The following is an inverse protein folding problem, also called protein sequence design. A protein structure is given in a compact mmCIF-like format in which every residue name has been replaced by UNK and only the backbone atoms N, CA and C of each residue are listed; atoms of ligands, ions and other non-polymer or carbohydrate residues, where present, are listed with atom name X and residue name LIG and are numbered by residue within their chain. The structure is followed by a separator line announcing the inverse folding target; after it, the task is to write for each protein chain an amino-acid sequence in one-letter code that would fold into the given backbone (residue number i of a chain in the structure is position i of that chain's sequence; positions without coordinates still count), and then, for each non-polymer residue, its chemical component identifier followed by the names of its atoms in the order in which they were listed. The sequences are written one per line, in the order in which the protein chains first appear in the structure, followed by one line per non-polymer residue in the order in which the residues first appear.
data_IF_569204426209
#
_entry.id   IF_569204426209
#
_cell.length_a   1.000
_cell.length_b   1.000
_cell.length_c   1.000
_cell.angle_alpha   90.00
_cell.angle_beta   90.00
_cell.angle_gamma   90.00
#
_symmetry.space_group_name_H-M   'P 1'
#
loop_
_entity.id
_entity.type
_entity.pdbx_description
1 polymer ?
#
# COMPACT_ATOMS: atom_id res chain seq x y z
N UNK A 1 27.49 13.29 14.05
CA UNK A 1 26.48 12.50 14.65
C UNK A 1 26.62 11.30 13.67
N UNK A 2 26.22 9.96 14.83
CA UNK A 2 26.12 8.69 14.18
C UNK A 2 24.95 8.85 13.30
N UNK A 3 24.38 8.63 12.05
CA UNK A 3 23.77 8.07 11.46
C UNK A 3 22.46 6.91 12.37
N UNK A 4 21.25 7.27 11.73
CA UNK A 4 20.42 5.99 12.39
C UNK A 4 21.03 4.43 11.48
N UNK A 5 21.04 3.75 12.69
CA UNK A 5 21.34 2.52 11.88
C UNK A 5 20.00 1.80 11.09
N UNK A 6 20.48 1.29 9.85
CA UNK A 6 19.86 0.45 9.41
C UNK A 6 18.47 -0.48 10.07
N UNK A 7 18.90 -0.84 11.19
CA UNK A 7 17.65 -1.36 12.20
C UNK A 7 16.53 -0.33 12.65
N UNK A 8 17.14 0.80 12.96
CA UNK A 8 16.21 2.13 13.13
C UNK A 8 15.55 2.37 12.09
N UNK A 9 16.09 2.42 11.45
CA UNK A 9 15.25 2.65 9.67
C UNK A 9 14.01 1.41 9.56
N UNK A 10 14.26 0.65 9.51
CA UNK A 10 13.40 -0.75 9.27
C UNK A 10 12.43 -0.35 10.69
N UNK A 11 12.68 -0.28 11.66
CA UNK A 11 11.62 -0.38 13.06
C UNK A 11 11.01 1.48 12.61
N UNK A 12 11.63 2.37 12.10
CA UNK A 12 11.18 3.30 11.42
C UNK A 12 10.24 3.45 10.42
N UNK A 13 10.07 2.43 9.62
CA UNK A 13 9.74 2.00 8.65
C UNK A 13 8.25 1.02 8.97
N UNK A 14 8.47 0.37 10.17
CA UNK A 14 7.58 -0.46 10.36
C UNK A 14 6.26 0.29 11.19
N UNK A 15 7.18 1.17 12.09
CA UNK A 15 6.21 1.48 13.27
C UNK A 15 5.14 2.85 12.69
N UNK A 16 6.16 3.86 11.83
CA UNK A 16 5.55 4.83 11.83
C UNK A 16 5.45 5.22 10.16
N UNK A 17 5.75 4.32 9.59
CA UNK A 17 4.91 4.18 7.91
C UNK A 17 3.77 3.02 8.43
N UNK A 18 3.86 1.73 8.51
CA UNK A 18 2.74 0.50 8.53
C UNK A 18 1.73 1.07 9.79
N UNK A 19 2.45 0.85 11.17
CA UNK A 19 1.29 1.29 12.24
C UNK A 19 0.19 2.26 12.55
N UNK A 20 1.01 3.49 12.30
CA UNK A 20 0.73 5.05 12.33
C UNK A 20 -0.28 5.08 10.95
N UNK A 21 -0.07 4.82 9.84
CA UNK A 21 -0.59 5.14 8.79
C UNK A 21 -1.65 3.99 7.87
N UNK A 22 -1.15 2.82 8.16
CA UNK A 22 -1.80 1.77 7.19
C UNK A 22 -2.36 0.76 7.95
N UNK A 23 -2.35 -0.17 9.06
CA UNK A 23 -2.40 -1.23 9.32
C UNK A 23 -3.18 -1.46 10.60
N UNK A 24 -3.29 -0.43 11.77
CA UNK A 24 -3.64 -0.64 13.19
C UNK A 24 -4.49 -2.63 13.69
N UNK A 25 -5.50 -2.07 14.10
CA UNK A 25 -6.05 -3.74 13.96
C UNK A 25 -6.59 -4.71 12.90
N UNK A 26 -6.06 -4.30 11.87
CA UNK A 26 -6.55 -5.06 11.17
C UNK A 26 -5.40 -6.13 10.13
N UNK A 27 -4.45 -5.64 10.45
CA UNK A 27 -3.06 -6.24 9.78
C UNK A 27 -3.45 -7.83 9.71
N UNK A 28 -3.90 -8.37 10.42
CA UNK A 28 -4.14 -10.04 10.23
C UNK A 28 -5.83 -10.25 9.61
N UNK A 29 -6.65 -9.59 8.74
CA UNK A 29 -7.11 -9.87 8.45
C UNK A 29 -7.46 -9.19 7.34
N UNK A 30 -8.02 -10.01 6.29
CA UNK A 30 -8.81 -8.90 4.84
C UNK A 30 -9.51 -7.51 5.42
N UNK A 31 -8.68 -6.44 4.65
CA UNK A 31 -9.80 -5.33 4.68
C UNK A 31 -9.54 -5.07 3.07
N UNK A 32 -10.17 -3.82 2.75
CA UNK A 32 -11.10 -3.47 1.73
C UNK A 32 -10.61 -1.76 1.48
N UNK A 33 -9.97 -1.22 0.35
CA UNK A 33 -9.32 -0.02 -0.17
C UNK A 33 -10.32 0.20 -0.94
N UNK A 34 -11.72 0.68 0.01
CA UNK A 34 -12.83 1.36 -0.53
C UNK A 34 -14.28 1.57 0.52
N UNK A 35 -15.21 1.63 -0.09
CA UNK A 35 -16.04 1.16 0.44
C UNK A 35 -17.02 0.08 0.35
N UNK A 36 -17.06 -0.83 1.46
CA UNK A 36 -18.66 -1.63 1.60
C UNK A 36 -19.45 -1.44 1.50
N UNK A 37 -20.35 -2.05 0.68
CA UNK A 37 -21.97 -0.99 0.41
C UNK A 37 -22.82 -2.46 1.06
N UNK A 38 -24.09 -2.10 1.70
CA UNK A 38 -25.25 -3.04 1.68
C UNK A 38 -25.48 -3.62 0.41
N UNK A 39 -25.71 -4.96 0.31
CA UNK A 39 -25.58 -6.17 -0.12
C UNK A 39 -24.49 -6.49 -1.21
N UNK A 40 -23.51 -6.81 -0.18
CA UNK A 40 -21.87 -7.42 -0.72
C UNK A 40 -21.70 -6.73 -1.76
N UNK A 41 -21.66 -5.34 -1.98
CA UNK A 41 -20.96 -4.63 -3.27
C UNK A 41 -19.82 -3.74 -2.49
N UNK A 42 -18.71 -3.67 -3.05
CA UNK A 42 -17.46 -2.78 -3.20
C UNK A 42 -17.63 -1.64 -4.28
N UNK A 43 -17.14 -0.65 -3.50
CA UNK A 43 -16.95 0.85 -4.20
C UNK A 43 -15.28 0.99 -3.95
N UNK A 44 -14.52 0.87 -4.44
CA UNK A 44 -13.06 0.97 -4.53
C UNK A 44 -12.72 2.47 -4.71
N UNK A 45 -11.63 3.03 -4.14
CA UNK A 45 -11.04 3.85 -3.68
C UNK A 45 -10.05 3.78 -4.82
N UNK A 46 -9.97 4.82 -6.09
CA UNK A 46 -8.98 4.96 -6.98
C UNK A 46 -8.88 3.37 -7.87
N UNK A 47 -7.93 2.66 -8.05
CA UNK A 47 -7.49 1.47 -8.50
C UNK A 47 -6.87 0.38 -7.51
N UNK A 48 -7.68 0.62 -6.08
CA UNK A 48 -7.16 -0.47 -5.26
C UNK A 48 -8.19 -1.65 -4.56
N UNK A 49 -7.96 -2.82 -4.41
CA UNK A 49 -8.44 -3.80 -4.01
C UNK A 49 -8.45 -4.27 -2.79
N UNK A 50 -8.38 -5.34 -2.75
CA UNK A 50 -8.05 -6.24 -1.08
C UNK A 50 -7.18 -5.89 -0.99
N UNK A 51 -6.64 -5.75 0.64
CA UNK A 51 -5.30 -5.55 1.33
C UNK A 51 -5.55 -6.31 2.59
N UNK A 52 -3.88 -6.25 3.04
CA UNK A 52 -3.40 -7.43 4.25
C UNK A 52 -2.09 -6.48 4.69
N UNK A 53 -1.83 -7.00 6.01
CA UNK A 53 -0.65 -6.60 6.74
C UNK A 53 -0.45 -4.78 7.22
N UNK A 54 0.60 -5.10 8.02
CA UNK A 54 1.34 -3.71 8.46
C UNK A 54 1.17 -2.64 6.90
N UNK A 55 1.66 -2.65 6.77
CA UNK A 55 2.25 -2.28 5.33
C UNK A 55 1.48 -1.69 4.03
N UNK A 56 -0.01 -2.85 4.44
CA UNK A 56 -0.98 -2.98 3.46
C UNK A 56 -0.50 -3.41 2.53
N UNK A 57 -0.32 -4.39 1.86
CA UNK A 57 0.08 -4.83 0.55
C UNK A 57 -1.27 -5.40 -0.23
N UNK A 58 -1.91 -4.43 -0.91
CA UNK A 58 -2.63 -4.34 -1.83
C UNK A 58 -2.53 -5.09 -3.30
N UNK A 59 -3.50 -6.20 -2.92
CA UNK A 59 -3.42 -7.45 -3.99
C UNK A 59 -3.89 -6.75 -5.62
N UNK A 60 -4.62 -5.96 -5.50
CA UNK A 60 -5.05 -5.21 -6.64
C UNK A 60 -3.91 -4.25 -7.43
N UNK A 61 -2.86 -3.60 -6.86
CA UNK A 61 -1.63 -3.57 -7.23
C UNK A 61 -0.96 -4.66 -7.50
N UNK A 62 -0.65 -5.68 -6.40
CA UNK A 62 -0.36 -6.86 -6.58
C UNK A 62 -0.53 -8.07 -6.81
N UNK A 63 -1.17 -8.27 -7.82
CA UNK A 63 -2.20 -9.95 -8.19
C UNK A 63 -1.57 -11.04 -7.63
N UNK A 64 -0.09 -10.95 -8.01
CA UNK A 64 0.86 -12.25 -7.47
C UNK A 64 0.93 -12.11 -6.01
N UNK A 65 0.61 -11.59 -5.30
CA UNK A 65 -0.01 -11.91 -3.46
C UNK A 65 -0.91 -12.42 -3.16
N UNK A 66 -2.18 -11.94 -4.39
CA UNK A 66 -3.49 -13.09 -4.17
C UNK A 66 -3.21 -14.03 -4.54
N UNK A 67 -2.05 -14.83 -5.27
CA UNK A 67 -2.01 -15.91 -5.98
C UNK A 67 -1.48 -16.65 -4.72
N UNK A 68 -0.45 -16.09 -4.40
CA UNK A 68 0.85 -16.64 -2.78
C UNK A 68 -0.35 -16.89 -1.59
N UNK A 69 -0.97 -15.79 -1.29
CA UNK A 69 -2.30 -15.60 -0.52
C UNK A 69 -2.93 -16.71 -0.61
N UNK A 70 -3.78 -17.40 -2.05
CA UNK A 70 -4.79 -18.88 -1.46
C UNK A 70 -3.21 -19.13 -1.51
N UNK A 71 -2.40 -19.92 -2.30
CA UNK A 71 -1.59 -21.43 -2.13
C UNK A 71 -1.45 -21.40 -0.58
N UNK A 72 -1.00 -20.02 0.12
CA UNK A 72 -0.33 -20.37 1.87
C UNK A 72 -1.56 -21.05 2.22
N UNK A 73 -2.76 -20.25 2.01
CA UNK A 73 -4.04 -20.47 2.76
C UNK A 73 -3.88 -22.08 2.05
N UNK A 74 -4.27 -22.50 1.80
CA UNK A 74 -4.02 -24.12 0.75
C UNK A 74 -3.13 -25.18 1.27
N UNK A 75 -2.22 -24.49 1.44
CA UNK A 75 -1.13 -25.36 2.10
C UNK A 75 -1.34 -25.65 3.64
N UNK A 76 -1.75 -24.40 4.37
CA UNK A 76 -2.60 -24.64 6.16
C UNK A 76 -3.88 -25.50 5.90
N UNK A 77 -4.80 -25.55 5.08
CA UNK A 77 -6.14 -26.21 4.43
C UNK A 77 -5.61 -27.68 4.67
N UNK A 78 -4.59 -28.16 3.77
CA UNK A 78 -4.28 -29.27 3.36
C UNK A 78 -3.94 -29.92 4.57
N UNK A 79 -3.36 -29.38 5.29
CA UNK A 79 -2.65 -29.97 6.95
C UNK A 79 -3.94 -29.75 8.20
N UNK A 80 -4.71 -29.13 8.28
CA UNK A 80 -5.28 -28.77 9.51
C UNK A 80 -6.92 -28.74 9.06
N UNK A 81 -7.39 -28.55 8.23
CA UNK A 81 -8.45 -28.54 7.61
C UNK A 81 -8.84 -29.27 6.06
N UNK A 82 -9.20 -30.49 5.57
CA UNK A 82 -8.95 -30.60 4.63
C UNK A 82 -10.27 -30.74 3.97
N UNK A 83 -11.16 -30.53 4.54
CA UNK A 83 -12.48 -29.97 3.93
C UNK A 83 -12.74 -28.67 3.55
N UNK A 84 -11.89 -28.03 3.57
CA UNK A 84 -11.42 -26.66 2.74
C UNK A 84 -10.13 -26.65 1.79
N UNK A 85 -10.23 -27.74 1.32
CA UNK A 85 -9.48 -27.74 0.15
C UNK A 85 -9.90 -27.21 -1.27
N UNK A 86 -9.55 -26.51 -2.07
CA UNK A 86 -10.04 -25.37 -2.79
C UNK A 86 -9.56 -26.86 -4.06
N UNK A 87 -10.74 -27.05 -5.39
CA UNK A 87 -10.93 -27.43 -6.50
C UNK A 87 -9.63 -26.35 -7.43
N UNK A 88 -9.32 -26.97 -8.10
CA UNK A 88 -7.72 -26.03 -8.88
C UNK A 88 -8.47 -25.03 -9.58
N UNK A 89 -9.78 -25.22 -9.55
CA UNK A 89 -11.00 -23.64 -10.57
C UNK A 89 -10.93 -22.72 -9.52
N UNK A 90 -11.37 -23.38 -7.92
CA UNK A 90 -11.85 -22.45 -7.13
C UNK A 90 -10.26 -21.71 -6.90
N UNK A 91 -9.17 -22.28 -6.59
CA UNK A 91 -7.94 -21.84 -6.41
C UNK A 91 -7.70 -20.44 -7.38
N UNK A 92 -7.67 -20.91 -8.88
CA UNK A 92 -7.68 -19.79 -9.77
C UNK A 92 -8.72 -18.86 -9.89
N UNK A 93 -10.16 -19.27 -9.42
CA UNK A 93 -11.08 -18.42 -8.99
C UNK A 93 -10.52 -17.30 -7.91
N UNK A 94 -10.24 -17.86 -7.33
CA UNK A 94 -10.53 -16.77 -5.34
C UNK A 94 -9.33 -15.92 -5.75
N UNK A 95 -8.25 -16.33 -6.68
CA UNK A 95 -6.68 -15.91 -6.59
C UNK A 95 -7.25 -14.70 -7.47
N UNK A 96 -7.78 -14.67 -8.54
CA UNK A 96 -8.35 -13.99 -9.50
C UNK A 96 -9.11 -12.58 -8.64
N UNK A 97 -10.06 -13.19 -8.43
CA UNK A 97 -11.04 -12.28 -7.56
C UNK A 97 -10.27 -11.33 -6.89
N UNK A 98 -9.47 -11.81 -5.64
CA UNK A 98 -8.12 -11.57 -4.72
C UNK A 98 -7.90 -10.00 -5.35
N UNK A 99 -7.26 -10.63 -6.33
CA UNK A 99 -6.30 -9.76 -7.15
C UNK A 99 -7.18 -8.71 -8.02
N UNK A 100 -8.66 -8.51 -7.86
CA UNK A 100 -9.26 -7.62 -9.07
C UNK A 100 -8.86 -5.93 -8.13
N UNK A 101 -8.51 -5.27 -9.13
CA UNK A 101 -8.04 -3.85 -9.14
C UNK A 101 -9.28 -3.43 -8.91
N UNK A 102 -9.46 -1.67 -8.78
CA UNK A 102 -10.89 -0.98 -8.59
C UNK A 102 -11.57 -0.79 -10.09
N UNK A 103 -10.50 -0.98 -11.64
CA UNK A 103 -10.72 -1.09 -12.50
C UNK A 103 -11.78 -2.32 -12.93
N UNK A 104 -11.29 -3.15 -12.42
CA UNK A 104 -11.68 -4.74 -12.90
C UNK A 104 -12.72 -5.22 -11.71
N UNK A 105 -12.88 -4.14 -10.09
CA UNK A 105 -13.99 -4.48 -9.50
C UNK A 105 -15.29 -3.59 -10.09
N UNK A 106 -14.70 -2.61 -10.83
CA UNK A 106 -16.14 -1.53 -11.20
C UNK A 106 -16.31 -2.57 -12.94
N UNK A 107 -15.66 -3.52 -13.29
CA UNK A 107 -15.88 -3.58 -14.57
C UNK A 107 -15.30 -5.63 -14.81
N UNK A 108 -16.29 -6.27 -14.66
CA UNK A 108 -15.34 -7.75 -14.51
C UNK A 108 -14.77 -7.93 -16.15
N UNK A 109 -15.14 -6.99 -17.28
CA UNK A 109 -14.83 -7.48 -18.73
C UNK A 109 -13.92 -6.25 -19.11
N UNK A 110 -13.23 -5.11 -18.31
CA UNK A 110 -12.30 -4.57 -18.39
C UNK A 110 -11.57 -4.45 -19.21
N UNK A 111 -10.99 -5.44 -19.15
CA UNK A 111 -9.34 -6.08 -20.02
C UNK A 111 -9.55 -5.82 -21.74
N UNK A 112 -11.19 -6.49 -21.81
CA UNK A 112 -12.02 -6.51 -23.60
C UNK A 112 -12.17 -5.08 -23.63
N UNK A 113 -13.23 -4.38 -22.42
CA UNK A 113 -13.67 -3.24 -22.83
C UNK A 113 -12.79 -2.29 -23.05
N UNK A 114 -11.79 -2.14 -22.36
CA UNK A 114 -10.51 -1.00 -22.75
C UNK A 114 -10.10 -1.23 -24.17
N UNK A 115 -9.82 -2.29 -24.57
CA UNK A 115 -9.59 -2.57 -26.03
C UNK A 115 -10.12 -2.37 -26.90
N UNK A 116 -11.37 -2.38 -26.50
CA UNK A 116 -12.95 -2.17 -27.60
C UNK A 116 -12.91 0.08 -28.17
N UNK A 117 -12.39 0.39 -26.20
CA UNK A 117 -12.36 1.72 -26.50
C UNK A 117 -11.55 2.07 -26.77
N UNK A 118 -9.85 1.73 -26.81
CA UNK A 118 -9.17 2.10 -27.60
C UNK A 118 -8.93 2.18 -29.22
N UNK A 119 -9.80 1.06 -29.78
CA UNK A 119 -9.83 0.81 -30.81
C UNK A 119 -11.51 1.73 -31.60
N UNK A 120 -12.09 2.47 -30.98
CA UNK A 120 -12.91 3.71 -31.27
C UNK A 120 -12.40 4.79 -31.02
N UNK A 121 -11.83 4.81 -29.71
CA UNK A 121 -11.23 6.59 -29.56
C UNK A 121 -9.61 6.66 -29.53
N UNK A 122 -9.09 6.00 -31.27
CA UNK A 122 -8.02 6.26 -31.72
C UNK A 122 -6.66 6.63 -30.85
N UNK A 123 -6.81 4.86 -30.07
CA UNK A 123 -5.11 4.62 -29.14
C UNK A 123 -5.65 5.26 -27.60
N UNK A 124 -6.51 6.34 -27.37
CA UNK A 124 -6.70 6.58 -26.52
C UNK A 124 -6.99 5.84 -25.10
N UNK A 125 -6.96 5.93 -23.89
CA UNK A 125 -7.15 4.69 -22.35
C UNK A 125 -8.59 5.07 -21.92
N UNK A 126 -9.22 3.98 -21.95
CA UNK A 126 -10.42 4.53 -21.14
C UNK A 126 -10.56 5.20 -19.77
N UNK A 127 -11.00 6.19 -19.70
CA UNK A 127 -10.92 7.20 -18.43
C UNK A 127 -12.02 6.43 -17.66
N UNK A 128 -11.58 6.49 -16.22
CA UNK A 128 -12.60 5.97 -15.03
C UNK A 128 -13.92 6.34 -15.04
N UNK A 129 -14.40 7.69 -15.63
CA UNK A 129 -15.39 7.97 -15.88
C UNK A 129 -16.66 6.94 -17.65
N UNK A 130 -15.56 6.25 -18.00
CA UNK A 130 -16.27 5.32 -18.88
C UNK A 130 -16.73 4.13 -18.85
N UNK A 131 -16.24 3.51 -17.62
CA UNK A 131 -16.39 2.44 -16.40
C UNK A 131 -18.22 2.36 -16.14
N UNK A 132 -18.55 1.39 -16.27
CA UNK A 132 -20.32 0.96 -16.16
C UNK A 132 -20.56 0.95 -14.98
N UNK A 133 -19.56 0.78 -13.96
CA UNK A 133 -20.23 0.87 -12.28
C UNK A 133 -19.13 1.92 -11.46
N UNK A 134 -19.60 1.99 -10.56
CA UNK A 134 -19.21 2.60 -9.65
C UNK A 134 -19.03 1.30 -8.57
N UNK A 135 -19.74 0.34 -8.45
CA UNK A 135 -19.45 -0.67 -7.71
C UNK A 135 -19.19 -2.18 -8.20
N UNK A 136 -19.06 -2.85 -7.98
CA UNK A 136 -19.13 -4.61 -8.27
C UNK A 136 -19.23 -5.53 -6.97
N UNK A 137 -19.02 -6.96 -7.37
CA UNK A 137 -19.57 -7.32 -5.83
C UNK A 137 -18.64 -8.17 -5.57
N UNK A 138 -18.89 -8.11 -4.46
CA UNK A 138 -17.86 -8.69 -3.66
C UNK A 138 -17.23 -10.17 -3.61
N UNK A 139 -15.83 -10.65 -3.17
CA UNK A 139 -16.02 -11.96 -3.48
C UNK A 139 -16.76 -12.95 -2.39
N UNK A 140 -16.44 -14.58 -3.04
CA UNK A 140 -17.60 -15.69 -2.28
C UNK A 140 -17.22 -15.11 -0.70
N UNK A 141 -18.32 -15.01 0.15
CA UNK A 141 -18.22 -14.72 1.67
C UNK A 141 -17.59 -15.80 2.22
N UNK A 142 -17.97 -17.07 2.05
CA UNK A 142 -17.83 -18.24 2.75
C UNK A 142 -15.84 -18.23 2.57
N UNK A 143 -15.93 -18.02 1.72
CA UNK A 143 -14.08 -17.86 1.14
C UNK A 143 -13.29 -16.74 1.73
N UNK A 144 -14.04 -15.38 2.11
CA UNK A 144 -13.18 -14.37 2.74
C UNK A 144 -13.28 -14.41 4.08
N UNK A 145 -14.63 -15.12 4.73
CA UNK A 145 -14.75 -16.00 5.81
C UNK A 145 -13.45 -17.01 6.35
N UNK A 146 -13.53 -17.75 5.49
CA UNK A 146 -12.06 -19.37 6.00
C UNK A 146 -10.75 -18.66 5.85
N UNK A 147 -10.48 -17.21 4.76
CA UNK A 147 -9.61 -16.63 4.63
C UNK A 147 -9.16 -15.92 5.85
N UNK A 148 -10.19 -15.40 6.59
CA UNK A 148 -9.80 -14.48 7.60
C UNK A 148 -9.37 -15.06 8.62
N UNK A 149 -10.55 -16.47 9.04
CA UNK A 149 -9.49 -17.63 10.12
C UNK A 149 -8.34 -17.56 9.71
N UNK A 150 -8.02 -18.15 8.56
CA UNK A 150 -6.31 -18.03 7.77
C UNK A 150 -5.51 -17.16 8.31
N UNK A 151 -5.85 -16.03 8.35
CA UNK A 151 -4.68 -14.97 8.49
C UNK A 151 -4.85 -14.60 9.76
N UNK A 152 -5.99 -15.15 10.87
CA UNK A 152 -5.35 -14.85 12.53
C UNK A 152 -4.54 -16.28 12.83
N UNK A 153 -4.37 -17.59 12.16
CA UNK A 153 -3.17 -18.08 12.68
C UNK A 153 -1.94 -18.18 12.18
N UNK A 154 -0.71 -18.32 12.99
CA UNK A 154 0.60 -18.43 13.02
C UNK A 154 0.99 -18.78 11.17
N UNK A 155 0.55 -19.26 10.62
CA UNK A 155 0.77 -19.67 9.41
C UNK A 155 0.39 -18.28 8.69
N UNK A 156 -0.54 -17.68 9.15
CA UNK A 156 -1.50 -16.32 8.09
C UNK A 156 -0.57 -15.55 8.57
N UNK A 157 -0.33 -14.98 10.32
CA UNK A 157 0.67 -14.32 10.36
C UNK A 157 1.90 -13.51 10.09
N UNK A 158 2.41 -15.10 10.04
CA UNK A 158 3.45 -15.15 9.64
C UNK A 158 3.86 -15.28 7.36
N UNK A 159 2.80 -15.31 6.99
CA UNK A 159 2.99 -15.00 5.55
C UNK A 159 2.21 -13.34 5.61
N UNK A 160 1.76 -13.11 6.13
CA UNK A 160 1.74 -11.37 6.47
C UNK A 160 2.66 -10.71 7.02
N UNK A 161 3.68 -11.03 7.86
CA UNK A 161 4.74 -10.37 8.29
C UNK A 161 6.10 -10.88 7.25
N UNK A 162 5.84 -11.69 6.34
CA UNK A 162 7.16 -11.62 5.30
C UNK A 162 6.96 -10.69 4.19
N UNK A 163 5.40 -10.46 3.88
CA UNK A 163 5.18 -9.55 3.02
C UNK A 163 5.60 -8.35 3.75
N UNK A 164 5.58 -7.72 4.69
CA UNK A 164 5.47 -6.90 5.31
C UNK A 164 7.05 -6.30 5.21
N UNK A 165 7.86 -7.53 5.62
CA UNK A 165 9.35 -7.25 6.32
C UNK A 165 9.54 -6.92 4.22
N UNK A 166 9.41 -7.82 3.58
CA UNK A 166 9.62 -7.81 2.23
C UNK A 166 9.57 -6.28 1.48
N UNK A 167 7.94 -5.80 2.08
CA UNK A 167 7.83 -4.04 2.09
C UNK A 167 8.95 -3.10 2.28
N UNK A 168 9.19 -3.56 3.35
CA UNK A 168 10.19 -2.38 4.85
C UNK A 168 11.47 -2.57 4.03
N UNK A 169 12.20 -3.94 3.20
CA UNK A 169 13.83 -4.26 2.98
C UNK A 169 13.30 -3.02 1.21
N UNK A 170 12.42 -3.10 0.64
CA UNK A 170 12.52 -2.31 -0.49
C UNK A 170 12.19 -0.77 -0.23
N UNK A 171 12.06 0.01 1.05
CA UNK A 171 11.85 0.66 1.41
C UNK A 171 13.45 1.42 1.64
N UNK A 172 14.00 0.28 2.35
CA UNK A 172 15.21 0.41 3.12
C UNK A 172 16.38 0.68 1.81
N UNK A 173 15.97 0.10 0.83
CA UNK A 173 17.07 -0.06 -0.59
C UNK A 173 16.96 0.87 -1.55
N UNK A 174 15.27 1.67 -1.84
CA UNK A 174 15.06 2.61 -2.60
C UNK A 174 15.12 3.90 -2.07
N UNK A 175 14.65 3.96 -0.59
CA UNK A 175 14.91 5.35 -0.28
C UNK A 175 16.09 5.39 0.82
N UNK A 176 16.21 4.41 2.25
CA UNK A 176 16.95 4.86 2.93
C UNK A 176 18.69 5.08 2.56
N UNK A 177 19.08 3.80 1.99
CA UNK A 177 20.85 3.96 1.13
C UNK A 177 20.59 5.05 0.15
N UNK A 178 19.32 5.22 -0.79
CA UNK A 178 19.63 6.79 -1.40
C UNK A 178 19.66 8.20 -0.27
N UNK A 179 18.66 8.26 0.59
CA UNK A 179 18.78 9.28 1.15
C UNK A 179 19.92 9.27 2.24
N UNK A 180 20.45 8.22 2.68
CA UNK A 180 22.26 7.94 3.59
C UNK A 180 22.90 9.01 2.72
N UNK A 181 23.06 8.49 1.51
CA UNK A 181 23.63 9.23 0.37
C UNK A 181 23.83 10.82 0.29
N UNK A 182 22.71 11.51 0.86
CA UNK A 182 22.49 12.96 0.30
C UNK A 182 23.20 14.01 1.80
N UNK A 183 23.55 14.97 0.99
CA UNK A 183 24.29 16.12 2.08
C UNK A 183 23.55 16.40 3.09
N UNK A 184 22.16 16.66 2.50
CA UNK A 184 20.91 17.04 3.75
C UNK A 184 20.75 16.42 5.21
N UNK A 185 20.56 14.96 4.34
CA UNK A 185 20.62 13.83 6.25
C UNK A 185 21.69 13.40 6.63
N UNK A 186 23.06 13.69 5.92
CA UNK A 186 24.45 13.15 6.67
C UNK A 186 24.65 14.19 7.67
N UNK A 187 23.64 15.77 7.20
CA UNK A 187 24.23 16.68 8.32
C UNK A 187 23.10 16.88 9.35
N UNK A 188 21.87 16.08 9.32
CA UNK A 188 20.54 16.25 9.82
C UNK A 188 20.92 15.35 11.35
N UNK A 189 20.00 16.19 12.60
CA UNK A 189 20.31 14.84 14.01
C UNK A 189 19.65 13.37 13.87
N UNK A 190 19.86 12.56 14.28
CA UNK A 190 18.80 11.51 13.96
C UNK A 190 17.36 11.36 14.21
N UNK A 191 17.01 12.50 14.72
CA UNK A 191 15.49 12.91 14.78
C UNK A 191 15.46 13.21 13.56
N UNK A 192 15.64 14.26 12.87
CA UNK A 192 14.95 14.87 11.19
C UNK A 192 15.52 13.48 10.54
N UNK A 193 16.66 12.91 10.40
CA UNK A 193 17.03 11.63 9.89
C UNK A 193 15.67 10.58 9.43
N UNK A 194 14.96 10.56 10.87
CA UNK A 194 13.99 9.35 11.12
C UNK A 194 12.80 10.27 10.48
N UNK A 195 12.31 11.50 10.77
CA UNK A 195 11.37 12.37 9.78
C UNK A 195 11.57 12.26 7.93
N UNK A 196 12.51 12.41 7.65
CA UNK A 196 13.17 12.56 6.28
C UNK A 196 12.94 11.31 5.57
N UNK A 197 13.44 10.34 6.62
CA UNK A 197 13.07 8.63 5.83
C UNK A 197 11.80 8.69 5.93
N UNK A 198 10.91 8.56 6.89
CA UNK A 198 9.50 8.34 6.53
C UNK A 198 8.63 8.84 6.16
N UNK A 199 9.03 10.14 5.40
CA UNK A 199 8.14 10.97 4.70
C UNK A 199 8.45 10.54 3.45
N UNK A 200 9.86 10.53 2.77
CA UNK A 200 10.15 9.93 1.59
C UNK A 200 9.86 8.96 1.80
N UNK A 201 9.47 7.76 2.34
CA UNK A 201 9.19 6.45 2.06
C UNK A 201 7.75 6.42 2.15
N UNK A 202 7.16 7.06 2.40
CA UNK A 202 5.41 6.84 2.24
C UNK A 202 5.41 7.87 1.08
N UNK A 203 5.81 8.53 0.86
CA UNK A 203 5.70 8.68 -0.98
C UNK A 203 6.03 7.91 -1.98
N UNK A 204 6.92 7.49 -1.50
CA UNK A 204 7.54 6.55 -2.16
C UNK A 204 6.80 5.35 -2.50
N UNK A 205 6.14 4.62 -0.73
CA UNK A 205 5.11 3.90 -1.06
C UNK A 205 3.69 3.98 -1.33
N UNK A 206 3.70 5.17 -1.57
CA UNK A 206 1.88 5.50 -1.93
C UNK A 206 2.21 5.74 -4.06
N UNK A 207 3.13 6.24 -4.31
CA UNK A 207 3.68 6.17 -5.91
C UNK A 207 5.08 6.48 -6.19
N UNK A 208 5.92 4.90 -6.36
CA UNK A 208 7.15 5.12 -6.59
C UNK A 208 7.61 6.74 -7.21
N UNK A 209 7.23 6.88 -8.35
CA UNK A 209 7.89 7.30 -9.51
C UNK A 209 7.89 9.26 -8.74
N UNK A 210 6.74 9.69 -8.05
CA UNK A 210 7.22 10.73 -7.10
C UNK A 210 7.96 11.12 -6.17
N UNK A 211 8.07 9.55 -5.42
CA UNK A 211 9.41 9.17 -4.38
C UNK A 211 10.77 9.13 -4.58
N UNK A 212 10.77 8.64 -5.80
CA UNK A 212 12.13 8.83 -6.86
C UNK A 212 12.40 10.52 -7.21
N UNK A 213 11.63 10.85 -7.78
CA UNK A 213 11.88 12.43 -7.88
C UNK A 213 12.23 13.26 -6.84
N UNK A 214 11.40 13.17 -5.85
CA UNK A 214 11.66 13.59 -4.37
C UNK A 214 12.92 13.25 -3.92
N UNK A 215 13.65 12.31 -3.65
CA UNK A 215 14.96 11.73 -3.77
C UNK A 215 15.80 12.47 -4.59
N UNK A 216 15.48 12.62 -6.04
CA UNK A 216 16.34 13.52 -6.61
C UNK A 216 16.77 14.71 -6.27
N UNK A 217 15.59 15.30 -6.01
CA UNK A 217 15.30 16.49 -5.31
C UNK A 217 16.39 17.02 -4.65
N UNK A 218 16.29 15.98 -3.03
CA UNK A 218 16.87 15.96 -2.07
C UNK A 218 18.62 15.79 -2.64
N UNK A 219 19.05 14.93 -3.19
CA UNK A 219 20.13 14.07 -3.40
C UNK A 219 20.95 15.71 -4.62
N UNK A 220 20.40 16.37 -5.42
CA UNK A 220 21.12 17.57 -6.32
C UNK A 220 20.75 18.88 -4.93
N UNK A 221 20.16 18.42 -4.13
CA UNK A 221 20.20 19.96 -3.08
C UNK A 221 19.16 20.55 -3.01
N UNK A 222 18.10 20.47 -3.83
CA UNK A 222 17.22 21.36 -4.14
C UNK A 222 16.34 21.69 -3.09
N UNK A 223 15.68 20.45 -2.31
CA UNK A 223 15.07 20.35 -1.18
C UNK A 223 16.37 20.31 -0.01
N UNK A 224 16.82 21.46 0.61
CA UNK A 224 17.36 21.98 1.66
C UNK A 224 17.19 21.50 3.30
N UNK A 225 15.80 21.00 3.26
CA UNK A 225 15.32 21.06 4.66
C UNK A 225 13.95 20.23 4.93
N UNK A 226 13.77 19.48 5.92
CA UNK A 226 12.39 19.19 5.76
C UNK A 226 11.38 19.56 5.71
N UNK A 227 11.56 21.14 5.29
CA UNK A 227 10.05 22.03 5.76
C UNK A 227 10.36 22.19 3.82
N UNK A 228 11.07 21.86 3.06
CA UNK A 228 11.37 21.73 1.85
C UNK A 228 10.76 20.65 1.40
N UNK A 229 10.93 19.26 1.95
CA UNK A 229 10.38 18.22 1.37
C UNK A 229 8.64 18.26 1.60
N UNK A 230 8.64 19.01 2.80
CA UNK A 230 7.08 18.98 3.24
C UNK A 230 6.00 19.96 1.95
N UNK A 231 6.99 20.57 1.96
CA UNK A 231 6.45 22.06 0.86
C UNK A 231 6.54 21.27 -0.11
N UNK A 232 7.26 20.65 -1.30
CA UNK A 232 6.93 19.62 -2.42
C UNK A 232 6.16 18.76 -1.91
N UNK A 233 5.76 17.83 -1.38
CA UNK A 233 4.50 16.98 -1.15
C UNK A 233 3.44 18.00 -1.07
N UNK A 234 3.21 18.76 -0.17
CA UNK A 234 1.71 19.14 -0.81
C UNK A 234 1.89 19.97 -1.72
N UNK A 235 2.55 20.45 -3.06
CA UNK A 235 2.61 20.69 -3.65
C UNK A 235 1.95 19.42 -5.15
N UNK A 236 2.40 18.13 -4.69
CA UNK A 236 2.18 16.86 -5.40
C UNK A 236 0.60 16.53 -6.20
N UNK A 237 -0.57 16.97 -5.53
CA UNK A 237 -1.95 16.69 -5.74
C UNK A 237 -2.06 18.28 -5.56
N UNK A 238 -3.23 18.70 -6.25
CA UNK A 238 -3.84 19.71 -6.16
C UNK A 238 -4.99 19.30 -5.36
N UNK A 239 -5.12 20.54 -3.99
CA UNK A 239 -6.41 20.16 -3.22
C UNK A 239 -7.38 20.33 -4.24
N UNK A 240 -8.66 20.03 -3.58
CA UNK A 240 -10.22 20.15 -4.25
C UNK A 240 -10.19 21.47 -3.63
N UNK A 241 -10.75 22.29 -5.42
CA UNK A 241 -11.23 23.95 -4.95
C UNK A 241 -11.98 23.84 -4.41
N UNK A 242 -13.42 23.17 -4.00
CA UNK A 242 -14.33 22.96 -3.27
C UNK A 242 -14.27 22.60 -2.05
N UNK A 243 -13.03 21.77 -2.00
CA UNK A 243 -12.47 21.81 -0.10
C UNK A 243 -11.40 21.74 0.36
N UNK A 244 -10.74 23.23 0.07
CA UNK A 244 -9.27 23.72 -0.16
C UNK A 244 -8.93 23.23 1.88
N UNK A 245 -9.23 22.98 2.69
CA UNK A 245 -9.34 22.24 4.05
C UNK A 245 -9.01 21.14 4.35
N UNK A 246 -9.22 20.61 3.15
CA UNK A 246 -9.39 18.91 3.26
C UNK A 246 -7.30 18.57 2.42
N UNK A 247 -7.30 18.20 3.40
CA UNK A 247 -5.58 17.22 2.85
C UNK A 247 -6.00 16.37 1.84
N UNK A 248 -5.12 16.61 0.68
CA UNK A 248 -4.78 15.70 0.03
C UNK A 248 -4.36 14.54 0.90
N UNK A 249 -4.40 13.26 0.12
CA UNK A 249 -3.91 11.82 0.72
C UNK A 249 -2.60 11.77 0.65
N UNK A 250 -1.62 12.45 -0.09
CA UNK A 250 -0.19 12.89 0.27
C UNK A 250 -0.07 13.40 1.30
N UNK A 251 -0.82 14.47 1.41
CA UNK A 251 -0.58 15.46 2.74
C UNK A 251 -0.92 14.68 4.23
N UNK A 252 -2.13 14.46 4.19
CA UNK A 252 -2.60 13.34 5.18
C UNK A 252 -1.45 12.29 5.54
N UNK A 253 -1.02 11.50 4.62
CA UNK A 253 -0.34 10.30 4.68
C UNK A 253 1.50 10.79 4.82
N UNK A 254 1.66 11.88 4.40
CA UNK A 254 3.01 12.60 5.16
C UNK A 254 2.81 12.72 6.81
N UNK A 255 1.79 13.51 7.09
CA UNK A 255 1.38 13.81 8.55
C UNK A 255 1.29 12.72 9.11
N UNK A 256 0.56 11.51 9.42
CA UNK A 256 0.78 10.91 10.11
C UNK A 256 1.87 9.67 9.82
N UNK A 257 2.50 9.77 9.10
CA UNK A 257 4.06 9.34 9.04
C UNK A 257 5.06 10.46 9.82
N UNK A 258 4.85 11.59 9.81
CA UNK A 258 5.93 12.35 10.98
C UNK A 258 4.91 11.89 12.29
N UNK A 259 3.93 11.65 12.42
CA UNK A 259 3.88 10.98 14.14
C UNK A 259 4.41 9.99 14.59
N UNK A 260 4.20 9.29 13.86
CA UNK A 260 4.79 7.87 13.57
C UNK A 260 6.79 7.89 13.90
N UNK A 261 6.90 8.72 12.93
CA UNK A 261 8.31 9.53 13.42
C UNK A 261 8.65 9.97 15.14
N UNK A 262 7.89 10.87 15.50
CA UNK A 262 7.53 11.89 16.97
C UNK A 262 7.50 10.21 17.96
N UNK A 263 6.47 9.48 17.95
CA UNK A 263 6.75 8.18 18.76
C UNK A 263 7.61 7.65 18.50
N UNK A 264 8.41 7.44 17.39
CA UNK A 264 10.15 6.24 17.04
C UNK A 264 11.23 7.50 17.94
N UNK A 265 11.14 8.49 17.72
CA UNK A 265 11.76 9.17 18.27
C UNK A 265 11.54 9.58 19.86
N UNK A 266 10.66 9.61 20.40
CA UNK A 266 10.45 9.43 21.45
C UNK A 266 10.91 8.05 22.43
N UNK A 267 10.16 6.96 21.70
CA UNK A 267 11.04 5.49 22.18
C UNK A 267 12.30 5.40 22.08
N UNK A 268 12.95 5.93 21.49
CA UNK A 268 14.48 5.82 21.30
C UNK A 268 15.26 6.52 22.44
N UNK A 269 14.71 7.52 22.67
CA UNK A 269 15.40 8.52 23.90
C UNK A 269 14.87 7.66 24.95
#
# INVERSE_FOLDING_TARGET
MPNLSEKELRAAAYYAIGVSTEGADQAYRLSFCGYQRANNQLEPIGNSGYTIGEMQTDMGARPEVAKELVDSYQKWARAEHPDQVLSATDLAQFSRDLGRDGRHIRDANYEADRLEYRRTHHGHDMPSSALPSRTGDDIDATFKARLNVYLGTDHGKSFVHKHDISQVDQLISHVGEPLADSALYKKASPEDQARMFVTVAKVYNQNELWGKNLLADIKSGQLGSQNDINARIGGLVKRDSQHPDKLTYMESGRDDALKGAELFNTLRN
#
